data_IF_896505704238
#
_entry.id   IF_896505704238
#
_cell.length_a   1.000
_cell.length_b   1.000
_cell.length_c   1.000
_cell.angle_alpha   90.00
_cell.angle_beta   90.00
_cell.angle_gamma   90.00
#
_symmetry.space_group_name_H-M   'P 1'
#
loop_
_entity.id
_entity.type
_entity.pdbx_description
1 polymer ?
#
# COMPACT_ATOMS: atom_id res chain seq x y z
N UNK A 1 -11.48 -40.12 -3.36
CA UNK A 1 -10.46 -39.73 -4.10
C UNK A 1 -9.16 -38.94 -4.31
N UNK A 2 -8.26 -38.57 -3.51
CA UNK A 2 -7.55 -37.12 -3.09
C UNK A 2 -6.62 -37.17 -4.34
N UNK A 3 -6.90 -35.93 -5.16
CA UNK A 3 -6.10 -35.58 -6.33
C UNK A 3 -5.01 -35.51 -5.74
N UNK A 4 -3.77 -36.19 -6.18
CA UNK A 4 -2.75 -36.25 -5.52
C UNK A 4 -1.58 -35.09 -6.49
N UNK A 5 -0.54 -34.13 -5.81
CA UNK A 5 -0.30 -33.29 -6.68
C UNK A 5 0.86 -33.38 -6.88
N UNK A 6 1.37 -33.56 -8.35
CA UNK A 6 2.45 -34.00 -9.38
C UNK A 6 3.57 -32.97 -8.80
N UNK A 7 4.01 -31.81 -8.03
CA UNK A 7 4.99 -30.84 -7.71
C UNK A 7 5.75 -30.47 -6.87
N UNK A 8 6.64 -30.73 -6.39
CA UNK A 8 7.96 -29.98 -5.59
C UNK A 8 8.23 -28.73 -5.65
N UNK A 9 7.73 -28.24 -6.23
CA UNK A 9 7.80 -26.51 -6.55
C UNK A 9 7.82 -26.09 -5.52
N UNK A 10 8.60 -24.03 -5.33
CA UNK A 10 7.98 -23.25 -3.95
C UNK A 10 6.92 -23.45 -3.44
N UNK A 11 5.68 -23.35 -4.30
CA UNK A 11 4.23 -22.95 -4.20
C UNK A 11 3.30 -24.74 -3.42
N UNK A 12 4.30 -25.72 -2.91
CA UNK A 12 3.83 -26.98 -2.20
C UNK A 12 2.66 -26.78 -1.41
N UNK A 13 2.96 -24.96 -1.15
CA UNK A 13 2.29 -25.03 0.19
C UNK A 13 0.42 -25.39 0.15
N UNK A 14 -0.05 -25.99 0.63
CA UNK A 14 -1.52 -26.31 0.36
C UNK A 14 -2.37 -25.24 0.14
N UNK A 15 -3.04 -25.55 -0.57
CA UNK A 15 -4.00 -24.37 -1.36
C UNK A 15 -4.92 -23.67 0.00
N UNK A 16 -4.96 -24.61 0.78
CA UNK A 16 -6.08 -24.18 2.10
C UNK A 16 -5.31 -23.74 3.37
N UNK A 17 -3.49 -23.19 3.24
CA UNK A 17 -3.36 -22.54 3.88
C UNK A 17 -3.47 -21.72 4.45
N UNK A 18 -3.80 -21.39 5.41
CA UNK A 18 -4.56 -20.00 5.67
C UNK A 18 -3.37 -19.06 5.38
N UNK A 19 -3.43 -18.17 4.56
CA UNK A 19 -2.49 -17.00 3.98
C UNK A 19 -3.00 -15.56 4.79
N UNK A 20 -4.02 -15.35 5.31
CA UNK A 20 -4.64 -14.62 5.92
C UNK A 20 -3.47 -14.92 7.51
N UNK A 21 -2.71 -14.36 7.68
CA UNK A 21 -2.39 -14.14 9.25
C UNK A 21 -3.42 -13.22 9.85
N UNK A 22 -3.80 -13.84 10.72
CA UNK A 22 -4.89 -12.77 11.83
C UNK A 22 -4.34 -11.80 12.49
N UNK A 23 -3.58 -11.08 11.96
CA UNK A 23 -3.12 -9.66 12.34
C UNK A 23 -4.35 -8.94 12.30
N UNK A 24 -4.48 -7.88 12.95
CA UNK A 24 -5.30 -6.97 12.92
C UNK A 24 -5.09 -5.99 11.46
N UNK A 25 -6.23 -5.92 10.53
CA UNK A 25 -5.64 -5.39 9.43
C UNK A 25 -5.41 -3.78 9.89
N UNK A 26 -4.80 -2.97 8.57
CA UNK A 26 -4.57 -1.67 9.16
C UNK A 26 -6.25 -1.20 8.85
N UNK A 27 -6.20 -0.33 9.80
CA UNK A 27 -7.80 0.42 10.09
C UNK A 27 -7.38 1.25 8.80
N UNK A 28 -9.02 1.67 8.30
CA UNK A 28 -8.94 2.39 6.92
C UNK A 28 -8.82 3.82 7.06
N UNK A 29 -7.81 4.40 6.74
CA UNK A 29 -7.72 5.97 7.28
C UNK A 29 -8.23 6.77 6.17
N UNK A 30 -8.90 6.37 5.38
CA UNK A 30 -9.80 7.29 4.91
C UNK A 30 -10.51 8.04 5.25
N UNK A 31 -10.68 9.25 4.67
CA UNK A 31 -11.56 10.67 5.36
C UNK A 31 -13.11 9.91 4.93
N UNK A 32 -14.07 9.83 6.10
CA UNK A 32 -15.32 9.50 5.37
C UNK A 32 -15.85 10.62 4.88
N UNK A 33 -17.15 10.84 4.19
CA UNK A 33 -17.99 11.81 3.68
C UNK A 33 -18.56 13.28 4.46
N UNK A 34 -18.19 14.32 4.12
CA UNK A 34 -18.03 15.61 5.41
C UNK A 34 -17.00 15.62 6.31
N UNK A 35 -15.50 15.06 6.09
CA UNK A 35 -14.51 15.45 6.76
C UNK A 35 -13.88 16.37 6.08
N UNK A 36 -13.27 17.25 6.55
CA UNK A 36 -12.59 18.51 6.02
C UNK A 36 -11.51 17.70 5.84
N UNK A 37 -10.62 18.15 4.61
CA UNK A 37 -9.60 17.56 3.93
C UNK A 37 -8.31 18.47 4.77
N UNK A 38 -7.12 17.83 5.01
CA UNK A 38 -5.94 18.31 5.47
C UNK A 38 -5.65 19.34 4.25
N UNK A 39 -4.87 20.60 5.34
CA UNK A 39 -4.16 21.77 4.42
C UNK A 39 -3.48 21.11 3.44
N UNK A 40 -3.44 21.83 2.21
CA UNK A 40 -2.45 21.45 0.95
C UNK A 40 -1.14 21.98 1.36
N UNK A 41 -0.06 21.56 1.37
CA UNK A 41 1.48 21.98 1.45
C UNK A 41 1.88 23.02 0.89
N UNK A 42 2.23 24.09 1.28
CA UNK A 42 3.15 25.15 0.77
C UNK A 42 3.81 24.71 -0.59
N UNK A 43 4.10 25.68 -1.29
CA UNK A 43 5.29 25.86 -1.98
C UNK A 43 6.72 25.49 -1.54
N UNK A 44 6.47 26.25 -0.44
CA UNK A 44 8.26 26.13 0.24
C UNK A 44 8.11 24.95 0.75
N UNK A 45 6.81 23.84 1.17
CA UNK A 45 7.52 22.57 1.55
C UNK A 45 7.37 21.66 0.76
N UNK A 46 6.39 21.98 -0.38
CA UNK A 46 7.15 21.16 -1.53
C UNK A 46 7.98 21.00 -2.08
N UNK A 47 8.95 22.14 -2.66
CA UNK A 47 10.55 22.23 -2.69
C UNK A 47 11.42 21.54 -1.93
N UNK A 48 11.16 22.07 -0.45
CA UNK A 48 12.21 21.48 0.39
C UNK A 48 11.82 19.46 0.39
N UNK A 49 10.51 18.96 0.61
CA UNK A 49 10.59 17.97 0.45
C UNK A 49 10.78 17.07 -0.95
N UNK A 50 10.76 18.18 -2.10
CA UNK A 50 11.22 17.26 -3.43
C UNK A 50 12.57 17.44 -3.39
N UNK A 51 13.63 18.12 -2.98
CA UNK A 51 15.35 18.31 -2.56
C UNK A 51 15.09 17.02 -2.03
N UNK A 52 14.51 16.63 -0.97
CA UNK A 52 14.77 15.75 0.06
C UNK A 52 14.50 14.09 -0.77
N UNK A 53 13.64 14.29 -1.96
CA UNK A 53 13.37 13.24 -2.12
C UNK A 53 14.28 12.88 -3.69
N UNK A 54 14.77 13.68 -4.15
CA UNK A 54 15.53 13.74 -5.29
C UNK A 54 15.02 13.89 -6.22
N UNK A 55 13.46 14.43 -5.82
CA UNK A 55 12.58 14.64 -7.23
C UNK A 55 12.44 15.76 -8.27
N UNK A 56 11.82 15.35 -9.05
CA UNK A 56 11.76 16.58 -9.82
C UNK A 56 10.15 17.72 -9.33
N UNK A 57 10.35 19.05 -9.49
CA UNK A 57 9.16 19.87 -9.50
C UNK A 57 8.04 19.92 -10.47
N UNK A 58 6.67 20.04 -10.24
CA UNK A 58 5.95 19.77 -11.45
C UNK A 58 6.06 20.79 -12.01
N UNK A 59 5.71 21.11 -13.76
CA UNK A 59 6.04 22.48 -14.35
C UNK A 59 4.55 22.87 -13.69
N UNK A 60 4.70 24.06 -13.63
CA UNK A 60 3.71 25.07 -13.17
C UNK A 60 2.85 25.70 -14.82
N UNK A 61 1.52 25.12 -14.69
CA UNK A 61 0.69 25.13 -15.62
C UNK A 61 0.28 26.53 -16.12
#
# INVERSE_FOLDING_TARGET
>A
MTREKITDGANERAIDENIAGTAPGIPDDALAPGQDLPEPPSDEEVRRMAAKLGADLPDEE
#
